data_IF_177263942901
#
_entry.id   IF_177263942901
#
_cell.length_a   1.000
_cell.length_b   1.000
_cell.length_c   1.000
_cell.angle_alpha   90.00
_cell.angle_beta   90.00
_cell.angle_gamma   90.00
#
_symmetry.space_group_name_H-M   'P 1'
#
loop_
_entity.id
_entity.type
_entity.pdbx_description
1 polymer ?
#
# COMPACT_ATOMS: atom_id res chain seq x y z
N UNK A 1 14.61 26.73 -10.93
CA UNK A 1 15.29 26.20 -9.36
C UNK A 1 15.94 26.26 -8.56
N UNK A 2 15.74 27.04 -7.45
CA UNK A 2 17.09 27.62 -6.51
C UNK A 2 17.49 25.64 -5.61
N UNK A 3 18.58 25.92 -6.13
CA UNK A 3 19.13 24.39 -5.31
C UNK A 3 19.49 24.39 -3.61
N UNK A 4 18.60 24.06 -3.05
CA UNK A 4 18.63 23.84 -1.80
C UNK A 4 20.05 23.91 -1.20
N UNK A 5 19.99 25.04 0.17
CA UNK A 5 21.82 24.82 0.33
C UNK A 5 22.17 23.79 0.98
N UNK A 6 23.54 23.27 0.62
CA UNK A 6 23.98 22.09 1.25
C UNK A 6 23.93 21.96 2.24
N UNK A 7 22.72 20.79 2.81
CA UNK A 7 22.46 20.35 3.94
C UNK A 7 24.07 19.25 4.12
N UNK A 8 24.47 19.90 5.61
CA UNK A 8 25.51 18.83 6.16
C UNK A 8 25.45 17.99 6.71
N UNK A 9 25.03 16.83 5.73
CA UNK A 9 24.67 15.65 6.16
C UNK A 9 26.09 15.11 7.38
N UNK A 10 25.55 15.33 8.88
CA UNK A 10 26.53 14.21 9.40
C UNK A 10 26.26 12.99 9.21
N UNK A 11 27.27 11.87 9.70
CA UNK A 11 27.70 11.03 9.38
C UNK A 11 26.02 9.99 10.07
N UNK A 12 25.50 10.92 11.34
CA UNK A 12 24.38 10.28 12.65
C UNK A 12 23.25 10.63 11.29
N UNK A 13 23.28 11.94 10.46
CA UNK A 13 21.90 11.91 9.98
C UNK A 13 22.28 11.08 8.86
N UNK A 14 22.47 10.82 8.40
CA UNK A 14 22.69 9.93 7.02
C UNK A 14 22.34 8.69 7.16
N UNK A 15 23.22 7.87 8.98
CA UNK A 15 22.64 6.48 9.03
C UNK A 15 21.04 6.68 9.42
N UNK A 16 20.88 7.62 10.46
CA UNK A 16 19.40 7.93 10.76
C UNK A 16 18.36 7.38 9.91
N UNK A 17 18.38 8.24 8.46
CA UNK A 17 17.94 8.52 7.26
C UNK A 17 17.52 6.84 6.87
N UNK A 18 18.79 6.32 6.40
CA UNK A 18 19.14 4.73 6.20
C UNK A 18 18.40 3.77 6.84
N UNK A 19 18.29 4.49 7.96
CA UNK A 19 17.93 3.64 9.17
C UNK A 19 15.94 3.10 8.79
N UNK A 20 15.48 4.18 8.67
CA UNK A 20 14.22 4.91 8.27
C UNK A 20 14.16 4.55 7.16
N UNK A 21 14.59 4.73 5.79
CA UNK A 21 14.58 4.16 4.35
C UNK A 21 14.14 2.36 4.91
N UNK A 22 15.51 1.63 5.22
CA UNK A 22 15.17 0.38 5.48
C UNK A 22 13.92 -0.50 6.21
N UNK A 23 13.18 0.42 7.31
CA UNK A 23 12.45 0.44 8.33
C UNK A 23 11.06 0.16 7.21
N UNK A 24 11.37 1.31 6.74
CA UNK A 24 9.48 2.09 5.62
C UNK A 24 9.66 0.62 4.52
N UNK A 25 11.10 0.67 3.99
CA UNK A 25 10.87 -0.75 2.91
C UNK A 25 10.13 -1.86 3.25
N UNK A 26 10.82 -2.49 4.17
CA UNK A 26 10.94 -4.36 4.75
C UNK A 26 9.41 -3.82 5.20
N UNK A 27 8.58 -3.31 6.03
CA UNK A 27 7.34 -3.77 6.67
C UNK A 27 6.11 -3.29 5.80
N UNK A 28 6.45 -1.97 4.34
CA UNK A 28 5.01 -1.74 4.26
C UNK A 28 4.91 -2.32 2.71
N UNK A 29 5.99 -2.78 2.15
CA UNK A 29 6.03 -3.76 1.59
C UNK A 29 5.48 -5.01 1.49
N UNK A 30 5.91 -5.60 2.25
CA UNK A 30 5.32 -6.63 2.92
C UNK A 30 3.80 -6.93 3.23
N UNK A 31 3.25 -6.05 3.82
CA UNK A 31 1.99 -6.05 4.44
C UNK A 31 1.11 -5.32 3.22
N UNK A 32 1.72 -4.31 2.17
CA UNK A 32 1.26 -4.61 0.81
C UNK A 32 0.90 -5.67 -0.10
N UNK A 33 2.16 -6.82 -0.44
CA UNK A 33 1.87 -7.88 -0.85
C UNK A 33 1.02 -9.18 -0.38
N UNK A 34 1.38 -9.34 1.06
CA UNK A 34 0.40 -9.77 1.72
C UNK A 34 -1.24 -9.19 1.82
N UNK A 35 -1.31 -7.69 2.17
CA UNK A 35 -2.57 -7.71 1.80
C UNK A 35 -2.96 -8.00 -0.14
N UNK A 36 -2.47 -7.61 -0.76
CA UNK A 36 -2.69 -7.95 -2.17
C UNK A 36 -3.28 -9.83 -2.41
N UNK A 37 -2.35 -10.14 -1.78
CA UNK A 37 -2.38 -11.85 -2.00
C UNK A 37 -3.49 -12.37 -1.28
N UNK A 38 -3.63 -12.06 -0.12
CA UNK A 38 -5.08 -11.92 0.80
C UNK A 38 -6.15 -11.96 -0.22
N UNK A 39 -6.50 -10.99 -0.49
CA UNK A 39 -7.69 -10.30 -1.40
C UNK A 39 -7.45 -10.59 -2.59
N UNK A 40 -6.70 -11.42 -3.87
CA UNK A 40 -6.96 -11.98 -4.64
C UNK A 40 -7.22 -13.08 -4.28
N UNK A 41 -6.88 -14.43 -3.44
CA UNK A 41 -7.26 -15.05 -3.15
C UNK A 41 -9.06 -15.22 -2.68
N UNK A 42 -9.33 -14.22 -1.86
CA UNK A 42 -10.37 -13.73 -1.62
C UNK A 42 -11.77 -12.98 -2.36
N UNK A 43 -11.05 -13.17 -3.77
CA UNK A 43 -11.62 -12.63 -5.23
C UNK A 43 -11.30 -13.03 -6.09
N UNK A 44 -11.91 -14.44 -6.66
CA UNK A 44 -11.04 -15.37 -7.68
C UNK A 44 -11.39 -14.31 -8.91
N UNK A 45 -12.28 -13.85 -9.00
CA UNK A 45 -12.45 -13.36 -11.00
C UNK A 45 -11.31 -11.95 -10.99
N UNK A 46 -11.44 -11.11 -9.44
CA UNK A 46 -9.93 -10.21 -10.01
C UNK A 46 -8.75 -10.96 -9.88
N UNK A 47 -8.35 -12.30 -9.32
CA UNK A 47 -7.34 -12.69 -9.69
C UNK A 47 -6.83 -13.13 -10.85
N UNK A 48 -8.32 -13.48 -11.38
CA UNK A 48 -8.03 -14.51 -12.73
C UNK A 48 -7.54 -13.15 -14.01
N UNK A 49 -8.49 -11.84 -13.73
CA UNK A 49 -7.36 -10.64 -14.89
C UNK A 49 -6.43 -10.47 -14.20
N UNK A 50 -5.95 -10.48 -12.99
CA UNK A 50 -4.50 -10.34 -12.86
C UNK A 50 -3.26 -11.03 -12.80
N UNK A 51 -3.24 -12.16 -13.07
CA UNK A 51 -2.81 -13.38 -13.94
C UNK A 51 -3.00 -13.51 -15.18
N UNK A 52 -3.77 -13.01 -15.90
CA UNK A 52 -3.50 -12.62 -17.00
C UNK A 52 -2.86 -11.44 -17.24
N UNK A 53 -2.76 -10.20 -16.61
CA UNK A 53 -2.10 -9.30 -17.08
C UNK A 53 -0.65 -9.57 -16.70
N UNK A 54 -0.45 -10.56 -15.79
CA UNK A 54 0.91 -11.11 -15.17
C UNK A 54 1.63 -11.55 -16.33
N UNK A 55 0.24 -12.65 -17.17
CA UNK A 55 0.78 -13.25 -18.19
C UNK A 55 1.30 -12.61 -19.53
N UNK A 56 0.62 -11.84 -19.84
CA UNK A 56 0.80 -10.95 -21.06
C UNK A 56 1.73 -9.74 -20.66
N UNK A 57 2.43 -9.51 -19.90
CA UNK A 57 3.70 -8.84 -19.18
C UNK A 57 2.70 -7.17 -19.07
N UNK A 58 1.39 -7.38 -19.12
CA UNK A 58 0.71 -6.12 -19.00
C UNK A 58 1.00 -5.21 -17.84
N UNK A 59 2.61 -4.77 -17.30
CA UNK A 59 2.77 -4.65 -15.96
C UNK A 59 2.19 -2.98 -15.76
N UNK A 60 1.25 -2.29 -16.71
CA UNK A 60 0.63 -1.15 -16.41
C UNK A 60 -0.89 -1.33 -15.92
N UNK A 61 -1.50 -2.71 -16.26
CA UNK A 61 -2.82 -2.97 -16.04
C UNK A 61 -2.71 -3.56 -14.50
N UNK A 62 -1.58 -4.74 -14.65
CA UNK A 62 -1.07 -5.50 -13.19
C UNK A 62 -0.80 -4.01 -11.46
N UNK A 63 -0.14 -3.30 -12.19
CA UNK A 63 -0.26 -2.03 -11.36
C UNK A 63 -1.32 -1.70 -10.90
N UNK A 64 -2.65 -1.33 -11.85
CA UNK A 64 -4.17 -0.96 -11.36
C UNK A 64 -4.73 -1.78 -10.26
N UNK A 65 -4.77 -3.24 -10.76
CA UNK A 65 -4.57 -4.19 -9.75
C UNK A 65 -4.14 -3.63 -8.57
N UNK A 66 -3.06 -3.76 -8.26
CA UNK A 66 -2.13 -3.20 -7.17
C UNK A 66 -2.72 -2.04 -5.88
N UNK A 67 -2.60 -1.18 -6.87
CA UNK A 67 -3.57 0.42 -6.54
C UNK A 67 -4.62 -0.03 -5.99
N UNK A 68 -5.65 -0.49 -7.04
CA UNK A 68 -7.11 -1.16 -6.29
C UNK A 68 -7.39 -1.70 -5.31
N UNK A 69 -6.27 -2.77 -5.25
CA UNK A 69 -6.55 -3.33 -4.18
C UNK A 69 -5.96 -2.90 -2.34
N UNK A 70 -4.88 -2.28 -2.86
CA UNK A 70 -4.32 -1.20 -1.63
C UNK A 70 -5.10 -0.10 -1.19
N UNK A 71 -6.43 0.34 -2.13
CA UNK A 71 -7.12 1.75 -1.87
C UNK A 71 -8.49 0.46 -0.59
N UNK A 72 -8.49 -0.59 -0.98
CA UNK A 72 -8.90 -1.69 0.08
C UNK A 72 -8.58 -1.87 1.22
N UNK A 73 -7.40 -2.24 1.18
CA UNK A 73 -6.59 -2.55 2.37
C UNK A 73 -5.10 -1.96 2.33
N UNK A 74 -4.84 -0.60 2.65
CA UNK A 74 -3.80 0.19 2.65
C UNK A 74 -2.93 -0.49 3.92
N UNK A 75 -1.23 -0.43 3.37
CA UNK A 75 -0.74 -1.06 4.88
C UNK A 75 -0.61 0.10 5.70
N UNK A 76 -0.56 1.45 5.43
CA UNK A 76 -0.79 3.00 6.21
C UNK A 76 -2.38 3.29 6.23
N UNK A 77 -3.03 2.52 6.65
CA UNK A 77 -4.56 3.61 6.14
C UNK A 77 -5.02 4.73 7.28
N UNK A 78 -4.00 4.85 8.27
CA UNK A 78 -4.06 5.99 9.24
C UNK A 78 -2.74 6.80 9.04
N UNK A 79 -2.30 8.02 9.25
CA UNK A 79 -1.37 8.62 9.49
C UNK A 79 -1.44 9.79 10.86
N UNK A 80 -0.65 9.64 12.07
CA UNK A 80 -0.46 10.35 13.11
C UNK A 80 0.21 11.37 12.59
N UNK A 81 -0.30 12.98 13.34
CA UNK A 81 0.35 14.09 13.47
C UNK A 81 0.19 14.80 14.71
N UNK A 82 1.13 15.52 15.08
CA UNK A 82 1.13 16.54 15.82
C UNK A 82 0.93 18.35 15.64
N UNK A 83 -0.31 18.68 16.05
CA UNK A 83 -0.83 20.15 15.54
C UNK A 83 0.39 20.77 16.68
N UNK A 84 1.58 21.50 15.64
CA UNK A 84 2.32 22.73 16.91
C UNK A 84 2.19 24.15 17.05
N UNK A 85 0.56 24.11 16.24
CA UNK A 85 -0.15 26.01 16.90
C UNK A 85 -1.29 25.25 16.03
N UNK A 86 -2.05 26.37 16.33
CA UNK A 86 -4.05 26.57 16.14
C UNK A 86 -3.85 26.22 14.42
N UNK A 87 -4.65 25.14 13.94
CA UNK A 87 -4.95 25.09 12.59
C UNK A 87 -6.64 25.18 12.70
N UNK A 88 -7.26 25.82 11.93
CA UNK A 88 -8.73 25.42 11.75
C UNK A 88 -8.66 24.67 10.18
N UNK A 89 -9.01 23.36 9.89
CA UNK A 89 -9.80 23.05 8.77
C UNK A 89 -10.90 23.12 8.08
N UNK A 90 -11.02 22.93 6.92
CA UNK A 90 -12.45 23.36 6.35
C UNK A 90 -12.91 24.85 6.39
N UNK A 91 -11.79 25.82 6.57
CA UNK A 91 -12.16 27.29 6.72
C UNK A 91 -13.01 27.62 5.59
N UNK A 92 -14.05 28.13 5.85
CA UNK A 92 -14.96 29.11 4.68
C UNK A 92 -16.40 27.55 4.28
N UNK A 93 -16.03 26.56 4.96
CA UNK A 93 -17.26 25.67 5.11
C UNK A 93 -18.06 25.04 6.01
N UNK A 94 -19.32 24.75 6.22
CA UNK A 94 -20.25 24.72 7.28
C UNK A 94 -19.09 23.37 8.13
N UNK A 95 -18.60 22.38 7.74
CA UNK A 95 -17.56 20.98 8.43
C UNK A 95 -15.97 22.06 9.42
N UNK A 96 -15.86 23.33 8.94
CA UNK A 96 -14.85 24.34 9.98
C UNK A 96 -14.58 23.69 11.17
N UNK A 97 -13.54 23.48 11.54
CA UNK A 97 -13.44 22.69 12.89
C UNK A 97 -11.61 23.20 13.18
N UNK A 98 -11.60 23.88 14.37
CA UNK A 98 -10.07 24.83 14.84
C UNK A 98 -9.61 23.42 15.46
N UNK A 99 -8.16 23.21 15.43
CA UNK A 99 -7.24 22.31 16.03
C UNK A 99 -6.43 23.14 16.60
N UNK A 100 -6.73 22.61 18.34
CA UNK A 100 -5.71 23.70 19.42
C UNK A 100 -4.22 22.94 18.90
N UNK A 101 -2.72 23.48 19.08
CA UNK A 101 -1.78 23.29 19.71
C UNK A 101 -1.63 22.26 20.28
N UNK A 102 -0.68 21.53 20.38
CA UNK A 102 -0.25 19.85 21.12
C UNK A 102 -1.56 18.48 20.57
N UNK A 103 -2.33 18.78 19.85
CA UNK A 103 -3.73 18.22 19.34
C UNK A 103 -2.92 17.04 18.50
N UNK A 104 -3.33 16.03 19.09
CA UNK A 104 -3.05 14.48 17.94
C UNK A 104 -3.91 14.55 17.35
N UNK A 105 -3.34 14.32 15.82
CA UNK A 105 -4.50 14.30 14.11
C UNK A 105 -4.05 13.03 13.96
N UNK A 106 -5.45 12.15 13.69
CA UNK A 106 -5.54 11.14 12.80
C UNK A 106 -6.13 11.22 11.42
N UNK A 107 -4.81 11.51 10.51
CA UNK A 107 -5.66 11.58 9.34
C UNK A 107 -5.67 9.83 8.50
N UNK A 108 -7.35 9.88 8.66
CA UNK A 108 -7.14 8.40 7.90
C UNK A 108 -7.55 8.28 6.88
N UNK A 109 -6.34 8.02 5.81
CA UNK A 109 -6.20 7.99 4.64
C UNK A 109 -6.83 6.69 4.31
N UNK A 110 -7.27 5.96 4.73
CA UNK A 110 -7.97 4.38 4.44
C UNK A 110 -9.45 4.93 4.08
N UNK A 111 -9.88 5.39 5.02
CA UNK A 111 -11.68 6.14 5.21
C UNK A 111 -11.90 7.21 3.97
N UNK A 112 -10.43 8.04 3.67
CA UNK A 112 -10.39 8.77 2.97
C UNK A 112 -10.99 8.15 1.36
N UNK A 113 -10.16 6.92 1.47
CA UNK A 113 -10.29 6.74 -0.03
C UNK A 113 -11.71 6.17 0.00
N UNK A 114 -12.60 6.19 0.72
CA UNK A 114 -13.85 5.53 1.04
C UNK A 114 -15.08 5.89 0.65
N UNK A 115 -14.48 7.35 1.04
CA UNK A 115 -15.78 8.73 1.44
C UNK A 115 -16.58 8.77 -0.42
N UNK A 116 -17.20 8.13 -0.34
CA UNK A 116 -18.41 8.67 -1.46
C UNK A 116 -18.40 9.96 -1.68
N UNK A 117 -18.43 10.78 -1.33
CA UNK A 117 -18.44 12.53 -1.59
C UNK A 117 -17.83 13.03 -2.41
N UNK A 118 -16.21 12.12 -2.55
CA UNK A 118 -15.06 11.93 -3.04
C UNK A 118 -14.70 11.52 -4.17
N UNK A 119 -15.01 9.48 -3.49
CA UNK A 119 -15.10 8.46 -4.42
C UNK A 119 -15.87 8.12 -4.70
N UNK A 120 -16.37 8.72 -6.59
CA UNK A 120 -17.67 7.60 -6.73
C UNK A 120 -17.55 6.16 -7.17
N UNK A 121 -18.72 5.16 -5.96
CA UNK A 121 -19.00 4.25 -5.60
C UNK A 121 -17.78 3.46 -5.05
N UNK A 122 -16.67 3.92 -4.07
CA UNK A 122 -16.13 3.60 -3.49
C UNK A 122 -15.47 2.35 -3.05
N UNK A 123 -16.96 0.87 -2.69
CA UNK A 123 -16.66 -0.10 -2.58
C UNK A 123 -16.77 -0.77 -3.87
N UNK A 124 -17.00 -0.21 -4.78
CA UNK A 124 -16.47 -1.21 -6.16
C UNK A 124 -15.57 -1.31 -6.12
N UNK A 125 -15.13 -2.50 -6.96
CA UNK A 125 -13.30 -2.56 -7.47
C UNK A 125 -13.48 -1.97 -8.88
N UNK A 126 -12.74 -1.01 -9.15
CA UNK A 126 -12.32 -0.64 -10.28
C UNK A 126 -10.65 0.09 -10.90
N UNK A 127 -10.57 -0.70 -12.00
CA UNK A 127 -9.22 -0.17 -12.43
C UNK A 127 -8.57 1.14 -12.63
N UNK A 128 -9.32 2.02 -12.81
CA UNK A 128 -9.13 2.97 -13.66
C UNK A 128 -9.51 4.53 -12.75
N UNK A 129 -9.58 4.55 -11.89
CA UNK A 129 -9.92 5.48 -11.08
C UNK A 129 -8.57 6.43 -11.04
N UNK A 130 -9.24 7.71 -11.26
CA UNK A 130 -8.14 8.66 -10.70
C UNK A 130 -6.88 8.91 -9.71
N UNK A 131 -5.83 8.85 -10.35
CA UNK A 131 -4.50 9.13 -9.33
C UNK A 131 -5.15 9.89 -8.12
N UNK A 132 -5.40 10.88 -7.63
CA UNK A 132 -6.06 11.37 -6.45
C UNK A 132 -6.47 10.59 -5.45
N UNK A 133 -7.67 9.69 -6.19
CA UNK A 133 -8.42 8.78 -4.91
C UNK A 133 -7.70 7.82 -4.51
N UNK A 134 -6.39 7.35 -4.45
CA UNK A 134 -4.91 7.15 -4.57
C UNK A 134 -4.28 7.43 -3.18
N UNK A 135 -4.43 7.83 -1.72
CA UNK A 135 -3.94 8.05 -0.79
C UNK A 135 -2.50 7.34 0.08
N UNK A 136 -2.71 6.41 -0.18
CA UNK A 136 -2.27 5.20 0.28
C UNK A 136 -0.64 5.38 0.20
N UNK A 137 -0.23 5.94 -0.30
CA UNK A 137 1.29 6.77 0.07
C UNK A 137 1.16 8.06 0.34
N UNK A 138 0.06 8.72 1.08
CA UNK A 138 -0.14 10.22 1.53
C UNK A 138 -0.01 11.29 0.49
N UNK A 139 -0.22 12.20 0.99
CA UNK A 139 -0.10 13.41 0.04
C UNK A 139 0.82 14.32 0.46
N UNK A 140 1.05 15.59 0.09
CA UNK A 140 2.06 16.85 -0.58
C UNK A 140 3.28 16.62 0.32
N UNK A 141 3.61 17.15 1.00
CA UNK A 141 5.48 17.18 1.43
C UNK A 141 5.52 16.19 2.33
N UNK A 142 4.51 15.41 3.02
CA UNK A 142 4.67 14.39 3.43
C UNK A 142 4.52 12.56 2.40
N UNK A 143 4.15 12.97 1.09
CA UNK A 143 4.36 12.13 0.35
C UNK A 143 5.28 11.38 0.20
N UNK A 144 4.80 9.61 0.49
CA UNK A 144 5.99 8.37 -0.06
C UNK A 144 7.07 8.88 -0.55
N UNK A 145 8.43 8.54 -0.16
CA UNK A 145 9.55 9.33 -0.71
C UNK A 145 10.09 7.63 -1.74
N UNK A 146 9.23 6.72 -1.48
CA UNK A 146 9.51 5.39 -1.98
C UNK A 146 8.74 4.92 -2.89
N UNK A 147 7.47 6.15 -3.15
CA UNK A 147 6.53 5.88 -3.85
C UNK A 147 6.84 5.27 -5.39
N UNK A 148 7.53 5.75 -6.29
CA UNK A 148 7.95 5.49 -7.87
C UNK A 148 8.30 4.26 -7.60
N UNK A 149 9.60 3.79 -6.53
CA UNK A 149 10.01 2.38 -6.54
C UNK A 149 8.97 1.49 -5.90
N UNK A 150 8.06 1.51 -4.93
CA UNK A 150 6.96 1.27 -4.37
C UNK A 150 6.22 0.58 -5.26
N UNK A 151 5.53 1.18 -6.51
CA UNK A 151 4.67 0.99 -7.47
C UNK A 151 5.22 -0.06 -8.37
N UNK A 152 6.29 0.09 -8.50
CA UNK A 152 7.43 -1.15 -9.75
C UNK A 152 7.57 -1.86 -8.85
N UNK A 153 8.07 -2.24 -7.60
CA UNK A 153 8.74 -2.86 -6.78
C UNK A 153 7.12 -4.49 -6.49
N UNK A 154 6.51 -3.81 -5.95
CA UNK A 154 4.89 -4.38 -5.78
C UNK A 154 4.66 -4.95 -6.84
N UNK A 155 4.07 -4.84 -7.47
CA UNK A 155 3.69 -4.99 -8.98
C UNK A 155 4.84 -6.33 -9.20
N UNK A 156 6.01 -5.82 -9.22
CA UNK A 156 6.69 -6.71 -9.86
C UNK A 156 6.97 -8.17 -9.04
N UNK A 157 7.12 -8.02 -7.99
CA UNK A 157 6.62 -9.10 -6.65
C UNK A 157 5.44 -10.05 -6.98
N UNK A 158 4.33 -9.27 -7.13
CA UNK A 158 3.16 -9.75 -7.45
C UNK A 158 2.78 -10.58 -8.31
N UNK A 159 3.94 -9.99 -9.59
CA UNK A 159 3.39 -10.91 -11.10
C UNK A 159 4.32 -12.04 -10.81
N UNK A 160 5.14 -12.00 -10.20
CA UNK A 160 6.76 -13.50 -9.78
C UNK A 160 5.43 -14.11 -8.91
N UNK A 161 4.93 -14.07 -7.69
CA UNK A 161 3.69 -14.75 -7.26
C UNK A 161 2.69 -15.35 -8.17
N UNK A 162 2.13 -14.82 -8.95
CA UNK A 162 0.84 -15.21 -9.73
C UNK A 162 1.23 -15.93 -10.61
N UNK A 163 2.59 -15.83 -10.88
CA UNK A 163 2.89 -16.95 -12.43
C UNK A 163 3.01 -18.38 -11.66
N UNK A 164 3.87 -18.29 -10.17
CA UNK A 164 3.83 -19.44 -10.13
C UNK A 164 2.37 -20.89 -10.08
N UNK A 165 3.31 -21.59 -10.89
CA UNK A 165 1.92 -22.99 -10.79
C UNK A 165 0.96 -23.41 -9.76
N UNK A 166 -0.04 -23.37 -9.74
CA UNK A 166 -0.51 -23.37 -8.55
C UNK A 166 -1.16 -23.04 -7.66
N UNK A 167 -0.36 -21.86 -7.23
CA UNK A 167 -0.37 -21.04 -6.74
C UNK A 167 -2.25 -20.57 -6.06
N UNK A 168 -1.84 -21.22 -4.01
CA UNK A 168 -3.01 -21.33 -3.64
C UNK A 168 -2.41 -21.04 -2.18
N UNK A 169 -3.51 -20.81 -1.20
CA UNK A 169 -3.38 -20.78 0.03
C UNK A 169 -3.05 -22.14 0.63
N UNK A 170 -2.53 -22.34 1.68
CA UNK A 170 -2.11 -23.72 2.14
C UNK A 170 -3.18 -23.80 3.14
N UNK A 171 -3.76 -25.19 3.63
CA UNK A 171 -4.90 -25.60 3.93
C UNK A 171 -4.83 -24.96 5.59
N UNK A 172 -6.03 -25.09 6.50
CA UNK A 172 -5.99 -25.01 7.69
C UNK A 172 -5.88 -23.37 7.91
N UNK A 173 -5.52 -23.40 9.10
CA UNK A 173 -5.00 -21.64 10.11
C UNK A 173 -3.87 -21.46 8.90
N UNK A 174 -2.95 -22.27 8.42
CA UNK A 174 -1.36 -21.70 8.05
C UNK A 174 -2.07 -20.63 6.79
N UNK A 175 -2.79 -20.79 6.44
CA UNK A 175 -3.30 -20.36 4.78
C UNK A 175 -4.06 -19.04 5.35
N UNK A 176 -4.84 -18.82 6.58
CA UNK A 176 -5.61 -17.60 6.90
C UNK A 176 -3.77 -16.49 7.09
N UNK A 177 -3.92 -15.32 6.83
CA UNK A 177 -3.49 -14.13 6.99
C UNK A 177 -3.93 -14.15 8.81
N UNK A 178 -2.75 -14.07 9.17
CA UNK A 178 -2.68 -14.09 10.74
C UNK A 178 -1.24 -12.33 11.08
N UNK A 179 -1.83 -12.03 12.23
CA UNK A 179 -1.45 -10.63 12.42
C UNK A 179 -0.83 -10.65 13.86
N UNK A 180 0.63 -9.65 14.02
CA UNK A 180 1.21 -9.61 15.47
C UNK A 180 0.40 -8.30 15.28
N UNK A 181 -0.02 -7.11 16.02
CA UNK A 181 -0.50 -5.84 16.19
C UNK A 181 -0.69 -5.57 15.12
N UNK A 182 -0.17 -4.43 14.35
CA UNK A 182 -0.72 -3.93 13.06
C UNK A 182 -0.21 -4.85 11.46
N UNK A 183 1.01 -5.85 12.08
CA UNK A 183 1.95 -6.16 11.25
C UNK A 183 1.92 -7.35 10.84
N UNK A 184 1.39 -7.98 9.32
CA UNK A 184 1.03 -9.76 9.05
C UNK A 184 2.24 -10.64 9.36
N UNK A 185 2.11 -11.33 10.43
CA UNK A 185 3.01 -12.21 11.25
C UNK A 185 3.02 -13.49 10.22
N UNK A 186 2.06 -13.99 9.66
CA UNK A 186 1.65 -15.57 8.68
C UNK A 186 1.55 -15.21 7.85
N UNK A 187 1.19 -16.05 6.53
CA UNK A 187 0.30 -15.94 5.71
C UNK A 187 0.93 -17.22 4.29
N UNK A 188 0.96 -18.58 4.89
CA UNK A 188 1.48 -19.50 4.14
C UNK A 188 1.07 -19.77 2.93
N UNK A 189 1.79 -19.65 1.73
CA UNK A 189 0.64 -20.38 0.51
C UNK A 189 2.03 -21.28 -0.32
N UNK A 190 1.31 -21.93 -1.27
CA UNK A 190 1.53 -23.27 -1.63
C UNK A 190 1.65 -23.14 -3.55
N UNK A 191 2.67 -23.76 -3.68
CA UNK A 191 2.72 -23.72 -5.35
C UNK A 191 3.00 -24.88 -5.98
N UNK A 192 3.54 -25.85 -7.20
CA UNK A 192 3.42 -26.48 -7.43
C UNK A 192 4.87 -25.76 -8.07
N UNK A 193 5.99 -26.88 -7.05
CA UNK A 193 7.69 -27.19 -7.50
C UNK A 193 7.37 -27.82 -8.77
N UNK A 194 7.70 -26.91 -10.05
CA UNK A 194 7.80 -28.24 -11.12
C UNK A 194 9.44 -29.06 -11.21
N UNK A 195 9.88 -29.77 -9.63
CA UNK A 195 9.95 -31.03 -9.52
C UNK A 195 9.48 -32.23 -10.82
N UNK A 196 10.46 -32.05 -12.48
CA UNK A 196 10.27 -33.09 -12.82
C UNK A 196 10.51 -34.37 -12.14
N UNK A 197 9.08 -35.46 -12.38
CA UNK A 197 9.03 -36.77 -11.73
C UNK A 197 10.68 -37.54 -12.54
N UNK A 198 11.40 -37.41 -11.24
CA UNK A 198 12.50 -38.61 -11.34
C UNK A 198 12.18 -39.95 -11.66
N UNK A 199 12.46 -40.32 -13.21
CA UNK A 199 12.07 -41.83 -13.61
C UNK A 199 12.84 -42.51 -13.09
#
# INVERSE_FOLDING_TARGET
MQRAPKASFTDSRLRDNLIGCVTGVLENTNTAIVNIMNYLFDHPDIMKGAVEAARNNDTALLRSYVLEILRFHSPAPLMVRLSLQEHTLGKGTTHARTIPPHSVIFAANGSAMMDETVVDNPTEFRLNRPSHHYLHFGWGIHQCVGKHISEVQVAEIVKGLLMLKGLRRAPGQDGKLQYDGPFPKSFVVEFDSGKAATV
#
